data_IF_808600563943
#
_entry.id   IF_808600563943
#
_cell.length_a   1.000
_cell.length_b   1.000
_cell.length_c   1.000
_cell.angle_alpha   90.00
_cell.angle_beta   90.00
_cell.angle_gamma   90.00
#
_symmetry.space_group_name_H-M   'P 1'
#
loop_
_entity.id
_entity.type
_entity.pdbx_description
1 polymer ?
#
# COMPACT_ATOMS: atom_id res chain seq x y z
N UNK A 1 5.65 -18.47 19.11
CA UNK A 1 7.02 -17.54 19.66
C UNK A 1 7.10 -19.13 19.74
N UNK A 2 7.64 -19.35 18.43
CA UNK A 2 8.77 -20.67 17.89
C UNK A 2 9.73 -20.33 17.24
N UNK A 3 11.00 -19.67 17.53
CA UNK A 3 12.09 -19.50 17.14
C UNK A 3 13.42 -19.97 18.06
N UNK A 4 13.73 -20.85 17.95
CA UNK A 4 15.55 -21.32 18.08
C UNK A 4 16.31 -20.77 18.81
N UNK A 5 16.02 -19.10 18.29
CA UNK A 5 17.01 -18.51 18.47
C UNK A 5 17.42 -17.44 20.07
N UNK A 6 18.51 -17.54 20.52
CA UNK A 6 18.36 -17.53 21.53
C UNK A 6 19.54 -15.76 21.52
N UNK A 7 18.31 -14.55 21.59
CA UNK A 7 19.07 -13.52 22.00
C UNK A 7 20.85 -13.28 22.70
N UNK A 8 21.56 -12.69 22.22
CA UNK A 8 22.91 -12.43 23.10
C UNK A 8 22.89 -11.93 24.29
N UNK A 9 24.00 -11.41 25.62
CA UNK A 9 23.59 -11.50 26.74
C UNK A 9 23.63 -10.40 26.51
N UNK A 10 22.79 -8.88 27.51
CA UNK A 10 22.69 -7.86 27.88
C UNK A 10 23.82 -6.87 27.76
N UNK A 11 24.65 -7.56 28.20
CA UNK A 11 26.48 -7.00 28.12
C UNK A 11 27.15 -6.89 26.57
N UNK A 12 26.63 -7.44 26.05
CA UNK A 12 27.25 -7.31 24.85
C UNK A 12 26.47 -6.95 23.69
N UNK A 13 25.44 -6.95 24.11
CA UNK A 13 24.58 -5.49 23.29
C UNK A 13 24.89 -4.42 22.91
N UNK A 14 25.40 -3.74 23.38
CA UNK A 14 25.59 -2.47 23.17
C UNK A 14 27.60 -2.81 22.28
N UNK A 15 28.06 -3.56 21.63
CA UNK A 15 29.25 -3.77 21.60
C UNK A 15 28.43 -4.61 19.94
N UNK A 16 27.25 -5.01 19.75
CA UNK A 16 26.29 -5.70 18.64
C UNK A 16 26.33 -4.43 17.56
N UNK A 17 25.24 -3.66 18.80
CA UNK A 17 24.96 -2.27 18.25
C UNK A 17 25.84 -0.99 17.57
N UNK A 18 26.94 -1.27 18.35
CA UNK A 18 28.16 -0.55 17.56
C UNK A 18 28.55 -0.73 16.20
N UNK A 19 28.90 -2.12 16.59
CA UNK A 19 28.98 -3.00 14.99
C UNK A 19 28.06 -2.95 13.83
N UNK A 20 26.63 -2.88 14.01
CA UNK A 20 25.68 -2.70 13.41
C UNK A 20 25.53 -1.29 12.66
N UNK A 21 25.52 -0.33 13.49
CA UNK A 21 25.49 1.02 13.23
C UNK A 21 26.75 1.34 12.34
N UNK A 22 28.06 0.92 12.92
CA UNK A 22 29.33 1.16 12.06
C UNK A 22 29.12 0.34 10.26
N UNK A 23 28.27 -1.30 10.23
CA UNK A 23 28.22 -1.39 9.25
C UNK A 23 26.92 -0.55 8.11
N UNK A 24 26.26 -0.26 8.92
CA UNK A 24 25.15 0.21 8.23
C UNK A 24 25.46 2.16 7.75
N UNK A 25 26.49 2.43 8.51
CA UNK A 25 27.15 3.61 8.07
C UNK A 25 28.43 3.72 7.38
N UNK A 26 28.67 2.29 6.92
CA UNK A 26 29.92 2.14 5.92
C UNK A 26 29.72 2.46 4.67
N UNK A 27 30.75 3.22 3.91
CA UNK A 27 30.52 3.54 2.63
C UNK A 27 31.08 2.79 1.94
N UNK A 28 29.65 2.01 0.98
CA UNK A 28 29.92 0.84 -0.22
C UNK A 28 28.80 1.39 -1.20
N UNK A 29 29.27 0.94 -2.39
CA UNK A 29 28.64 0.86 -3.60
C UNK A 29 27.18 1.32 -3.18
N UNK A 30 25.95 2.27 -4.29
CA UNK A 30 25.06 2.24 -3.35
C UNK A 30 23.99 0.62 -4.35
N UNK A 31 24.90 -0.35 -5.44
CA UNK A 31 24.05 -1.32 -5.67
C UNK A 31 23.99 -2.53 -4.68
N UNK A 32 24.51 -2.25 -3.51
CA UNK A 32 24.56 -2.56 -2.21
C UNK A 32 23.60 -2.37 -1.10
N UNK A 33 23.11 -0.98 -1.97
CA UNK A 33 22.09 -0.65 -0.68
C UNK A 33 21.18 -1.50 -0.17
N UNK A 34 20.26 -2.02 -1.13
CA UNK A 34 19.05 -2.99 -0.21
C UNK A 34 19.51 -4.20 0.48
N UNK A 35 21.08 -4.96 -0.42
CA UNK A 35 21.48 -6.05 0.59
C UNK A 35 21.53 -5.43 2.01
N UNK A 36 21.99 -4.29 2.14
CA UNK A 36 22.75 -3.76 2.87
C UNK A 36 20.87 -3.55 4.58
N UNK A 37 20.14 -2.64 3.82
CA UNK A 37 19.25 -2.94 4.23
C UNK A 37 18.34 -4.42 4.68
N UNK A 38 18.39 -5.33 4.09
CA UNK A 38 18.11 -6.94 4.54
C UNK A 38 18.98 -7.14 5.61
N UNK A 39 20.51 -7.02 5.89
CA UNK A 39 21.12 -7.86 6.40
C UNK A 39 20.97 -6.84 8.20
N UNK A 40 20.69 -5.42 7.95
CA UNK A 40 20.58 -4.79 8.92
C UNK A 40 19.04 -5.44 9.66
N UNK A 41 18.23 -5.42 9.03
CA UNK A 41 17.06 -5.73 9.49
C UNK A 41 17.19 -7.05 10.55
N UNK A 42 17.65 -8.28 9.87
CA UNK A 42 17.86 -9.29 10.51
C UNK A 42 19.15 -9.41 11.51
N UNK A 43 20.38 -8.51 11.44
CA UNK A 43 20.94 -8.53 12.52
C UNK A 43 20.31 -7.44 13.73
N UNK A 44 19.68 -6.78 13.60
CA UNK A 44 18.90 -5.76 14.69
C UNK A 44 18.30 -6.86 15.09
N UNK A 45 17.27 -7.41 14.98
CA UNK A 45 16.47 -8.53 15.06
C UNK A 45 17.12 -9.96 15.89
N UNK A 46 18.10 -10.04 15.37
CA UNK A 46 18.82 -11.23 15.84
C UNK A 46 19.51 -10.56 17.11
N UNK A 47 19.76 -9.26 17.22
CA UNK A 47 20.27 -8.77 18.51
C UNK A 47 19.38 -8.53 19.57
N UNK A 48 18.52 -8.18 19.32
CA UNK A 48 17.09 -7.64 20.19
C UNK A 48 17.49 -7.02 21.39
N UNK A 49 18.28 -5.56 20.90
CA UNK A 49 18.34 -5.10 21.96
C UNK A 49 17.23 -4.60 23.62
N UNK A 50 16.11 -4.63 22.72
CA UNK A 50 15.05 -3.91 23.74
C UNK A 50 13.97 -5.16 24.31
N UNK A 51 13.69 -4.26 25.53
CA UNK A 51 13.17 -5.76 26.26
C UNK A 51 11.53 -5.72 25.67
N UNK A 52 10.79 -4.63 24.88
CA UNK A 52 9.91 -5.15 24.14
C UNK A 52 9.94 -3.74 22.57
N UNK A 53 9.24 -4.35 21.77
CA UNK A 53 9.25 -3.39 20.72
C UNK A 53 10.33 -3.31 19.72
N UNK A 54 11.27 -4.47 19.80
CA UNK A 54 12.44 -5.05 18.70
C UNK A 54 11.18 -4.72 17.52
N UNK A 55 10.38 -5.72 17.22
CA UNK A 55 9.57 -6.11 15.65
C UNK A 55 8.92 -4.30 15.26
N UNK A 56 9.15 -3.42 15.69
CA UNK A 56 8.64 -2.27 15.61
C UNK A 56 9.48 -1.56 15.46
N UNK A 57 10.44 -1.37 15.95
CA UNK A 57 11.81 -0.47 16.01
C UNK A 57 12.63 -1.13 14.52
N UNK A 58 12.83 -2.33 14.60
CA UNK A 58 13.29 -2.78 13.18
C UNK A 58 13.04 -2.61 11.99
N UNK A 59 11.78 -2.37 11.93
CA UNK A 59 10.77 -1.77 10.89
C UNK A 59 10.95 -0.34 10.41
N UNK A 60 10.83 0.46 11.63
CA UNK A 60 10.98 1.51 11.53
C UNK A 60 12.94 1.86 11.47
N UNK A 61 13.66 1.04 11.72
CA UNK A 61 14.88 1.24 10.76
C UNK A 61 15.08 0.96 9.60
N UNK A 62 14.57 0.16 9.05
CA UNK A 62 14.64 -0.66 7.84
C UNK A 62 13.77 0.83 6.94
N UNK A 63 12.44 1.00 7.01
CA UNK A 63 12.05 1.93 6.55
C UNK A 63 13.11 3.37 6.48
N UNK A 64 13.66 3.71 7.49
CA UNK A 64 14.69 4.66 7.81
C UNK A 64 15.73 4.78 6.55
N UNK A 65 16.37 3.57 6.10
CA UNK A 65 17.71 3.18 5.70
C UNK A 65 17.17 3.21 4.01
N UNK A 66 15.80 2.53 3.81
CA UNK A 66 14.74 2.81 2.55
C UNK A 66 15.28 4.32 1.73
N UNK A 67 14.52 5.32 2.98
CA UNK A 67 14.44 6.56 2.44
C UNK A 67 16.11 7.17 2.55
N UNK A 68 16.98 6.80 3.51
CA UNK A 68 18.39 7.24 2.79
C UNK A 68 18.80 7.20 1.57
N UNK A 69 18.20 5.91 0.89
CA UNK A 69 18.87 5.61 -0.29
C UNK A 69 17.99 5.50 -1.24
N UNK A 70 16.89 6.73 -1.30
CA UNK A 70 16.27 7.27 -2.16
C UNK A 70 14.84 7.00 -2.57
N UNK A 71 14.52 5.61 -2.01
CA UNK A 71 13.37 5.18 -1.74
C UNK A 71 12.18 6.09 -0.81
N UNK A 72 11.94 7.40 -1.46
CA UNK A 72 11.45 8.54 -0.95
C UNK A 72 10.22 8.93 -1.28
N UNK A 73 8.84 9.25 -0.41
CA UNK A 73 7.80 9.61 -0.85
C UNK A 73 7.66 10.52 -2.15
N UNK A 74 8.38 11.56 -2.32
CA UNK A 74 8.60 12.58 -3.51
C UNK A 74 8.15 11.93 -4.53
N UNK A 75 8.11 11.12 -5.41
CA UNK A 75 7.50 10.73 -6.53
C UNK A 75 6.31 9.38 -6.73
N UNK A 76 5.42 9.45 -5.21
CA UNK A 76 4.31 8.36 -5.37
C UNK A 76 5.14 7.22 -4.84
N UNK A 77 5.93 6.79 -5.00
CA UNK A 77 6.54 5.33 -4.49
C UNK A 77 6.43 5.25 -3.04
N UNK A 78 5.19 4.95 -2.16
CA UNK A 78 5.12 4.63 -0.84
C UNK A 78 5.84 2.91 -0.84
N UNK A 79 6.87 2.58 -0.81
CA UNK A 79 6.92 1.72 -0.66
C UNK A 79 6.89 1.27 1.11
N UNK A 80 5.94 0.42 1.40
CA UNK A 80 5.79 -0.22 2.81
C UNK A 80 6.72 -1.39 2.86
N UNK A 81 8.10 -1.49 3.64
CA UNK A 81 8.70 -3.05 3.99
C UNK A 81 7.41 -3.65 4.98
N UNK A 82 6.58 -3.03 5.35
CA UNK A 82 6.09 -3.84 6.15
C UNK A 82 4.74 -4.92 5.68
N UNK A 83 4.98 -4.64 4.63
CA UNK A 83 4.08 -5.46 3.70
C UNK A 83 4.93 -6.61 3.18
N UNK A 84 5.96 -7.04 3.12
CA UNK A 84 7.23 -8.11 2.90
C UNK A 84 7.00 -9.18 3.92
N UNK A 85 7.35 -8.23 5.31
CA UNK A 85 7.46 -8.69 6.70
C UNK A 85 6.28 -9.26 7.75
N UNK A 86 4.97 -8.41 7.14
CA UNK A 86 4.26 -8.91 8.19
C UNK A 86 2.73 -9.69 7.57
N UNK A 87 2.39 -9.96 6.19
CA UNK A 87 1.75 -10.64 5.11
C UNK A 87 1.65 -12.14 5.88
N UNK A 88 3.23 -12.35 5.95
CA UNK A 88 3.37 -13.79 6.38
C UNK A 88 3.98 -14.10 7.30
N UNK A 89 3.51 -13.49 8.66
CA UNK A 89 4.68 -13.98 10.01
C UNK A 89 5.04 -15.10 9.92
N UNK A 90 4.28 -16.45 9.75
CA UNK A 90 5.51 -17.55 9.64
C UNK A 90 6.26 -18.35 8.73
N UNK A 91 6.21 -17.70 7.29
CA UNK A 91 7.38 -17.43 6.81
C UNK A 91 8.46 -16.55 7.07
N UNK A 92 8.12 -14.90 7.49
CA UNK A 92 9.13 -14.31 7.87
C UNK A 92 10.19 -14.91 9.32
N UNK A 93 9.56 -15.03 10.00
CA UNK A 93 10.25 -16.30 11.13
C UNK A 93 11.08 -17.42 10.93
N UNK A 94 10.15 -17.89 9.83
CA UNK A 94 11.14 -19.17 9.28
C UNK A 94 12.27 -18.53 8.36
N UNK A 95 12.25 -17.43 7.87
CA UNK A 95 13.32 -17.19 6.75
C UNK A 95 14.44 -16.28 7.65
N UNK A 96 13.64 -15.52 8.87
CA UNK A 96 14.92 -15.51 9.63
C UNK A 96 15.83 -16.67 10.77
N UNK A 97 14.89 -17.62 10.97
CA UNK A 97 15.95 -18.53 11.50
C UNK A 97 16.79 -19.03 10.53
N UNK A 98 16.31 -19.29 9.28
CA UNK A 98 17.29 -19.37 7.95
C UNK A 98 18.43 -18.93 8.04
N UNK A 99 18.39 -17.35 7.98
CA UNK A 99 19.06 -16.49 8.44
C UNK A 99 20.22 -16.54 9.14
N UNK A 100 19.95 -17.58 10.00
CA UNK A 100 20.99 -17.66 11.22
C UNK A 100 21.84 -18.71 11.00
N UNK A 101 21.62 -19.78 10.04
CA UNK A 101 22.31 -20.39 9.43
C UNK A 101 23.42 -20.42 8.68
N UNK A 102 24.26 -19.11 8.60
CA UNK A 102 25.52 -18.75 7.88
C UNK A 102 24.81 -17.74 6.93
N UNK A 103 25.88 -17.77 5.69
CA UNK A 103 26.10 -17.38 4.63
C UNK A 103 24.89 -17.56 3.51
N UNK A 104 24.87 -18.66 3.11
CA UNK A 104 23.93 -18.90 2.89
C UNK A 104 22.20 -18.66 3.44
N UNK A 105 22.17 -18.81 4.56
CA UNK A 105 21.00 -18.51 5.27
C UNK A 105 20.64 -17.22 4.58
N UNK A 106 21.96 -16.30 5.44
CA UNK A 106 22.04 -14.73 4.84
C UNK A 106 21.30 -14.34 3.56
N UNK A 107 22.01 -15.37 2.57
CA UNK A 107 21.26 -14.94 0.94
C UNK A 107 20.37 -15.05 1.11
N UNK A 108 19.40 -16.24 1.52
CA UNK A 108 18.31 -16.61 1.09
C UNK A 108 17.03 -15.49 1.71
N UNK A 109 17.72 -14.75 2.77
CA UNK A 109 16.82 -13.96 3.32
C UNK A 109 16.87 -12.38 2.96
N UNK A 110 17.96 -12.65 2.21
CA UNK A 110 18.02 -11.01 1.33
C UNK A 110 17.47 -10.98 0.23
N UNK A 111 17.51 -12.37 -0.72
CA UNK A 111 16.48 -12.56 -1.80
C UNK A 111 15.22 -12.51 -1.32
N UNK A 112 14.45 -13.54 0.05
CA UNK A 112 13.61 -13.08 0.35
C UNK A 112 12.68 -11.28 0.38
N UNK A 113 13.82 -10.60 0.97
CA UNK A 113 13.49 -9.27 1.43
C UNK A 113 13.08 -8.65 -0.08
N UNK A 114 14.20 -8.88 -0.73
CA UNK A 114 14.26 -8.36 -2.07
C UNK A 114 12.90 -8.46 -2.90
N UNK A 115 12.97 -9.52 -2.94
CA UNK A 115 11.67 -10.16 -3.76
C UNK A 115 10.34 -9.33 -3.54
N UNK A 116 10.28 -9.28 -2.16
CA UNK A 116 9.11 -8.98 -1.45
C UNK A 116 8.84 -7.29 -1.79
N UNK A 117 10.05 -6.32 -2.02
CA UNK A 117 10.37 -5.04 -1.89
C UNK A 117 10.18 -5.16 -3.78
N UNK A 118 10.12 -5.82 -4.42
CA UNK A 118 10.27 -5.90 -6.12
C UNK A 118 8.71 -5.96 -6.18
N UNK A 119 8.26 -6.76 -5.67
CA UNK A 119 6.62 -7.20 -5.85
C UNK A 119 5.79 -5.91 -5.24
N UNK A 120 6.52 -5.61 -4.30
CA UNK A 120 5.35 -4.26 -3.43
C UNK A 120 5.54 -2.95 -4.63
N UNK A 121 6.88 -2.59 -5.25
CA UNK A 121 7.70 -1.78 -6.01
C UNK A 121 5.98 -1.86 -6.99
N UNK A 122 6.44 -3.21 -7.77
CA UNK A 122 5.16 -3.28 -9.16
C UNK A 122 3.62 -3.54 -8.70
N UNK A 123 3.02 -3.70 -7.68
CA UNK A 123 2.02 -3.30 -6.98
C UNK A 123 1.83 -2.08 -6.95
N UNK A 124 2.89 -1.12 -6.47
CA UNK A 124 2.85 0.14 -6.13
C UNK A 124 2.32 1.12 -7.65
N UNK A 125 3.21 0.34 -8.68
CA UNK A 125 3.59 1.14 -10.26
C UNK A 125 2.31 0.70 -10.97
N UNK A 126 1.40 -0.31 -10.77
CA UNK A 126 0.20 -0.71 -11.24
C UNK A 126 -0.94 0.56 -9.99
N UNK A 127 -0.95 0.46 -9.27
CA UNK A 127 -2.02 1.48 -8.40
C UNK A 127 -1.95 2.92 -8.92
N UNK A 128 -0.38 3.26 -9.29
CA UNK A 128 -0.13 4.74 -9.98
C UNK A 128 -0.75 4.82 -11.34
N UNK A 129 -1.16 3.10 -12.13
CA UNK A 129 -1.46 3.78 -13.60
C UNK A 129 -3.24 3.90 -13.53
N UNK A 130 -3.37 5.00 -13.93
CA UNK A 130 -5.26 5.55 -13.55
C UNK A 130 -5.87 4.58 -14.79
N UNK A 131 -5.67 3.41 -15.97
CA UNK A 131 -5.92 2.69 -16.39
C UNK A 131 -6.52 1.56 -15.67
N UNK A 132 -5.39 1.38 -15.06
CA UNK A 132 -5.26 0.00 -13.99
C UNK A 132 -6.19 -0.03 -12.86
N UNK A 133 -6.15 1.55 -12.23
CA UNK A 133 -6.83 1.62 -11.29
C UNK A 133 -8.44 2.03 -11.32
N UNK A 134 -8.78 2.53 -12.60
CA UNK A 134 -10.06 2.64 -13.09
C UNK A 134 -11.04 1.12 -13.67
N UNK A 135 -10.07 0.49 -14.39
CA UNK A 135 -10.74 -0.84 -14.69
C UNK A 135 -10.91 -2.14 -13.23
N UNK A 136 -9.39 -2.13 -12.93
CA UNK A 136 -9.21 -2.93 -11.95
C UNK A 136 -9.83 -3.09 -10.91
N UNK A 137 -10.02 -1.40 -10.03
CA UNK A 137 -10.53 -0.92 -8.73
C UNK A 137 -11.41 -0.55 -8.80
N UNK A 138 -11.57 0.86 -9.34
CA UNK A 138 -12.70 1.68 -9.69
C UNK A 138 -14.52 1.19 -9.49
N UNK A 139 -13.88 0.51 -11.27
CA UNK A 139 -15.39 0.61 -11.45
C UNK A 139 -15.90 -1.16 -10.70
N UNK A 140 -14.79 -1.58 -10.91
CA UNK A 140 -15.71 -2.87 -9.52
C UNK A 140 -16.00 -2.44 -8.49
N UNK A 141 -15.60 -1.81 -7.99
CA UNK A 141 -15.80 -1.25 -6.84
C UNK A 141 -17.47 -0.55 -6.74
N UNK A 142 -17.42 0.17 -7.50
CA UNK A 142 -18.76 0.60 -8.47
C UNK A 142 -19.64 -0.26 -8.26
N UNK A 143 -19.38 -1.47 -8.86
CA UNK A 143 -20.18 -2.40 -9.60
C UNK A 143 -20.46 -3.38 -7.75
N UNK A 144 -19.60 -3.19 -6.89
CA UNK A 144 -19.74 -4.18 -6.00
C UNK A 144 -20.71 -3.55 -4.59
N UNK A 145 -21.03 -2.27 -4.74
CA UNK A 145 -21.50 -1.21 -4.13
C UNK A 145 -23.12 -0.99 -4.72
N UNK A 146 -23.47 -1.26 -5.96
CA UNK A 146 -24.82 -1.71 -6.70
C UNK A 146 -24.99 -2.62 -6.26
N UNK A 147 -24.43 -4.29 -6.13
CA UNK A 147 -24.74 -5.24 -6.35
C UNK A 147 -24.95 -5.30 -4.36
N UNK A 148 -24.64 -4.98 -3.58
CA UNK A 148 -24.98 -4.65 -2.33
C UNK A 148 -26.25 -3.93 -2.11
N UNK A 149 -26.80 -3.50 -2.87
CA UNK A 149 -27.98 -2.41 -2.90
C UNK A 149 -27.18 -0.97 -1.92
N UNK A 150 -25.97 -1.15 -2.34
CA UNK A 150 -25.68 0.82 -1.52
C UNK A 150 -25.68 1.60 -2.86
N UNK A 151 -25.47 1.14 -4.00
CA UNK A 151 -26.00 2.57 -5.02
C UNK A 151 -27.41 2.25 -5.92
N UNK A 152 -28.22 2.67 -6.71
CA UNK A 152 -29.30 2.33 -7.72
C UNK A 152 -28.13 1.91 -8.96
N UNK A 153 -29.16 1.33 -10.16
CA UNK A 153 -28.45 1.40 -11.51
C UNK A 153 -27.90 3.06 -11.94
N UNK A 154 -28.37 3.72 -11.72
CA UNK A 154 -28.45 5.26 -12.10
C UNK A 154 -26.67 6.07 -11.80
N UNK A 155 -26.98 5.62 -10.06
CA UNK A 155 -25.71 5.93 -9.21
C UNK A 155 -24.47 5.26 -10.16
N UNK A 156 -24.64 3.81 -9.98
CA UNK A 156 -23.61 3.31 -10.92
C UNK A 156 -23.09 3.44 -12.30
N UNK A 157 -23.77 3.60 -13.06
CA UNK A 157 -23.73 4.34 -14.17
C UNK A 157 -23.12 5.36 -14.39
N UNK A 158 -23.61 6.86 -13.70
CA UNK A 158 -22.74 8.00 -13.64
C UNK A 158 -21.24 7.95 -12.83
N UNK A 159 -21.44 7.09 -11.89
CA UNK A 159 -20.14 6.90 -11.04
C UNK A 159 -19.15 6.29 -12.41
N UNK A 160 -19.85 5.53 -12.86
CA UNK A 160 -18.64 4.68 -14.39
C UNK A 160 -18.25 5.64 -15.22
N UNK A 161 -19.22 6.66 -15.30
CA UNK A 161 -18.96 7.55 -16.16
C UNK A 161 -17.37 8.77 -15.86
N UNK A 162 -18.13 9.40 -14.40
CA UNK A 162 -16.95 9.92 -13.53
C UNK A 162 -15.41 9.37 -13.19
N UNK A 163 -15.68 7.87 -13.23
CA UNK A 163 -14.10 6.79 -13.07
C UNK A 163 -13.54 7.41 -14.57
N UNK A 164 -14.30 7.17 -15.56
CA UNK A 164 -13.59 6.75 -17.37
C UNK A 164 -12.91 8.18 -17.84
N UNK A 165 -13.78 9.63 -17.24
CA UNK A 165 -13.72 10.87 -17.80
C UNK A 165 -12.73 11.51 -16.34
N UNK A 166 -12.38 11.03 -15.37
CA UNK A 166 -11.45 11.52 -14.16
C UNK A 166 -12.62 12.79 -13.77
N UNK A 167 -12.77 13.42 -14.43
CA UNK A 167 -13.45 14.79 -14.91
C UNK A 167 -14.36 14.76 -15.50
N UNK A 168 -15.89 15.30 -14.73
CA UNK A 168 -16.78 14.98 -15.71
C UNK A 168 -18.03 16.36 -15.24
N UNK A 169 -18.88 16.55 -16.00
CA UNK A 169 -20.27 17.49 -15.92
C UNK A 169 -21.24 16.79 -16.40
N UNK A 170 -22.44 17.98 -16.08
CA UNK A 170 -23.71 17.39 -16.66
C UNK A 170 -23.73 16.81 -18.11
N UNK A 171 -23.32 17.37 -18.82
CA UNK A 171 -23.12 17.07 -20.13
C UNK A 171 -23.32 15.65 -20.50
N UNK A 172 -21.87 15.30 -19.92
CA UNK A 172 -21.28 13.58 -20.22
C UNK A 172 -22.17 12.53 -19.58
N UNK A 173 -23.12 12.99 -18.69
CA UNK A 173 -24.50 11.86 -18.33
C UNK A 173 -25.77 11.86 -18.85
N UNK A 174 -25.78 13.06 -20.24
CA UNK A 174 -26.99 13.14 -20.92
C UNK A 174 -27.32 11.59 -21.00
N UNK A 175 -26.42 10.87 -21.79
CA UNK A 175 -26.66 9.67 -22.79
C UNK A 175 -27.71 8.65 -21.65
N UNK A 176 -27.33 9.04 -20.16
CA UNK A 176 -27.64 7.88 -19.38
C UNK A 176 -29.29 8.47 -18.97
N UNK A 177 -29.38 9.43 -19.21
CA UNK A 177 -30.88 10.11 -18.83
C UNK A 177 -31.69 10.41 -20.08
N UNK A 178 -31.99 9.67 -21.08
CA UNK A 178 -33.06 10.43 -22.52
C UNK A 178 -34.03 10.73 -22.01
N UNK A 179 -34.06 12.32 -22.62
CA UNK A 179 -35.83 13.33 -22.64
C UNK A 179 -35.47 13.73 -21.28
N UNK A 180 -34.44 13.61 -20.07
CA UNK A 180 -34.19 14.52 -19.00
C UNK A 180 -34.12 16.06 -19.00
N UNK A 181 -34.53 16.77 -18.92
CA UNK A 181 -33.75 18.61 -18.83
C UNK A 181 -32.65 18.72 -18.06
N UNK A 182 -31.40 19.38 -18.76
CA UNK A 182 -30.58 19.58 -18.00
C UNK A 182 -30.62 20.31 -16.53
N UNK A 183 -31.74 20.75 -16.04
CA UNK A 183 -31.63 21.02 -14.67
C UNK A 183 -32.24 19.65 -13.67
N UNK A 184 -33.02 18.98 -14.70
CA UNK A 184 -33.33 17.25 -13.84
C UNK A 184 -31.93 16.65 -13.44
N UNK A 185 -30.99 16.64 -14.46
CA UNK A 185 -29.60 16.03 -14.52
C UNK A 185 -28.23 16.90 -13.13
N UNK A 186 -28.85 18.12 -13.24
CA UNK A 186 -28.35 18.91 -12.12
C UNK A 186 -28.43 18.72 -11.18
N UNK A 187 -29.91 18.43 -10.69
CA UNK A 187 -30.06 17.97 -9.06
C UNK A 187 -30.14 16.38 -9.35
N UNK A 188 -29.62 15.53 -10.03
CA UNK A 188 -29.04 14.12 -9.31
C UNK A 188 -27.78 14.48 -9.24
N UNK A 189 -27.22 15.67 -10.00
CA UNK A 189 -25.84 15.74 -9.65
C UNK A 189 -25.55 16.13 -7.95
N UNK A 190 -26.36 17.29 -7.76
CA UNK A 190 -26.40 17.66 -6.37
C UNK A 190 -26.92 16.80 -4.82
N UNK A 191 -27.91 15.33 -5.75
CA UNK A 191 -28.20 14.60 -4.57
C UNK A 191 -26.99 13.76 -4.29
N UNK A 192 -26.08 13.35 -5.80
CA UNK A 192 -24.87 12.16 -5.57
C UNK A 192 -23.78 13.05 -4.71
N UNK A 193 -23.65 14.29 -4.91
CA UNK A 193 -22.65 15.26 -4.19
C UNK A 193 -23.06 15.41 -3.11
N UNK A 194 -24.53 15.27 -2.14
CA UNK A 194 -25.09 15.39 -1.13
C UNK A 194 -24.86 14.08 -0.24
N UNK A 195 -24.81 13.21 -0.88
CA UNK A 195 -24.72 11.50 -0.66
C UNK A 195 -22.95 11.56 -0.28
N UNK A 196 -22.11 12.16 -0.80
CA UNK A 196 -20.70 12.26 -0.65
C UNK A 196 -20.03 11.32 -2.04
N UNK A 197 -21.03 10.98 -2.86
CA UNK A 197 -20.37 9.97 -3.82
C UNK A 197 -19.91 10.83 -4.97
N UNK A 198 -19.83 12.13 -5.05
CA UNK A 198 -19.10 12.94 -6.16
C UNK A 198 -18.62 14.43 -5.27
N UNK A 199 -17.69 14.70 -5.55
CA UNK A 199 -17.16 16.31 -5.00
C UNK A 199 -16.60 17.06 -6.23
N UNK A 200 -17.25 18.21 -6.17
CA UNK A 200 -16.41 19.59 -7.00
C UNK A 200 -15.23 19.41 -7.11
N UNK A 201 -14.93 19.84 -8.24
CA UNK A 201 -13.18 20.06 -8.78
C UNK A 201 -12.43 21.19 -8.05
N UNK A 202 -13.21 21.94 -7.59
CA UNK A 202 -12.96 23.29 -7.31
C UNK A 202 -14.32 24.03 -6.36
N UNK A 203 -14.51 24.81 -5.62
CA UNK A 203 -15.30 26.02 -4.84
C UNK A 203 -16.19 26.40 -5.78
N UNK A 204 -17.73 25.69 -6.22
CA UNK A 204 -18.82 26.14 -6.96
C UNK A 204 -18.22 26.09 -8.20
N UNK A 205 -17.10 24.74 -8.59
CA UNK A 205 -17.04 24.06 -10.32
C UNK A 205 -18.91 23.47 -10.88
N UNK A 206 -18.73 23.50 -11.73
CA UNK A 206 -19.58 22.68 -12.25
C UNK A 206 -19.35 21.78 -13.01
N UNK A 207 -17.93 21.27 -12.45
CA UNK A 207 -16.97 19.67 -12.82
C UNK A 207 -16.83 19.12 -11.61
N UNK A 208 -17.34 17.75 -11.26
CA UNK A 208 -17.08 17.15 -10.77
C UNK A 208 -15.99 15.89 -10.83
N UNK A 209 -16.03 15.25 -9.65
CA UNK A 209 -14.70 14.13 -9.47
C UNK A 209 -15.90 12.66 -8.77
N UNK A 210 -15.56 11.04 -9.01
CA UNK A 210 -15.78 10.66 -8.34
C UNK A 210 -15.33 10.86 -6.69
N UNK A 211 -16.10 10.69 -5.41
CA UNK A 211 -15.30 10.63 -4.02
C UNK A 211 -15.46 9.18 -3.65
N UNK A 212 -14.16 8.47 -3.45
CA UNK A 212 -13.93 7.20 -2.66
C UNK A 212 -13.49 7.24 -1.53
N UNK A 213 -13.68 8.46 -0.98
CA UNK A 213 -13.23 8.59 0.55
C UNK A 213 -13.71 9.08 1.59
N UNK A 214 -14.99 9.31 1.35
CA UNK A 214 -16.11 9.60 2.25
C UNK A 214 -17.24 9.45 1.65
N UNK A 215 -17.44 7.80 0.99
CA UNK A 215 -18.56 7.17 1.17
C UNK A 215 -18.86 5.74 1.06
N UNK A 216 -20.02 5.09 0.69
CA UNK A 216 -19.89 3.42 0.83
C UNK A 216 -19.28 3.33 -0.39
N UNK A 217 -18.59 3.61 -1.55
CA UNK A 217 -17.30 3.62 -2.05
C UNK A 217 -16.22 2.87 -1.77
N UNK A 218 -15.88 3.57 -0.39
CA UNK A 218 -14.37 3.07 0.08
C UNK A 218 -14.71 1.60 0.64
N UNK A 219 -15.83 1.16 0.99
CA UNK A 219 -15.99 -0.11 1.21
C UNK A 219 -15.48 -1.43 0.14
N UNK A 220 -16.52 -0.90 -1.13
CA UNK A 220 -16.15 -0.92 -2.67
C UNK A 220 -14.56 -1.68 -2.57
N UNK A 221 -13.67 -0.10 -2.77
CA UNK A 221 -12.54 -0.17 -2.83
C UNK A 221 -11.92 -1.11 -2.10
N UNK A 222 -12.02 -1.22 -0.54
CA UNK A 222 -11.24 -1.99 0.16
C UNK A 222 -11.05 -3.26 -0.19
N UNK A 223 -12.41 -3.91 -0.40
CA UNK A 223 -12.61 -5.70 -0.94
C UNK A 223 -12.57 -6.02 -2.65
N UNK A 224 -12.44 -4.95 -3.35
CA UNK A 224 -11.65 -4.86 -4.59
C UNK A 224 -10.05 -4.86 -4.31
N UNK A 225 -9.69 -4.22 -3.67
CA UNK A 225 -7.79 -4.42 -3.36
C UNK A 225 -7.66 -5.94 -2.70
N UNK A 226 -8.60 -6.33 -2.09
CA UNK A 226 -8.11 -7.38 -1.00
C UNK A 226 -8.53 -8.76 -2.47
N UNK A 227 -9.28 -8.38 -2.98
CA UNK A 227 -9.59 -9.51 -4.12
C UNK A 227 -8.33 -9.49 -5.08
N UNK A 228 -7.73 -8.65 -5.48
CA UNK A 228 -6.89 -8.32 -6.26
C UNK A 228 -5.45 -8.54 -5.76
N UNK A 229 -5.40 -8.79 -4.39
CA UNK A 229 -4.13 -9.10 -3.72
C UNK A 229 -2.91 -7.83 -3.43
N UNK A 230 -4.09 -6.81 -3.58
CA UNK A 230 -3.38 -5.42 -3.37
C UNK A 230 -3.13 -5.19 -1.64
N UNK A 231 -3.73 -6.08 -0.71
CA UNK A 231 -3.86 -5.75 0.68
C UNK A 231 -3.27 -7.04 1.37
N UNK A 232 -2.64 -6.86 2.59
CA UNK A 232 -2.06 -7.72 3.20
C UNK A 232 -3.08 -8.89 3.88
N UNK A 233 -4.55 -8.51 3.99
CA UNK A 233 -5.59 -9.24 4.97
C UNK A 233 -5.95 -10.00 3.86
N UNK A 234 -6.20 -11.09 4.06
CA UNK A 234 -6.59 -12.08 3.51
C UNK A 234 -7.82 -12.55 4.84
N UNK A 235 -9.05 -13.01 4.11
CA UNK A 235 -9.86 -13.18 5.44
C UNK A 235 -10.09 -14.41 5.84
#
# INVERSE_FOLDING_TARGET
MDSAHRPPDYVQVPDYMEELISFINHADSHKYDLLKTAAAHHRFAWIHPFHNGNGRVVRLLTYAMLIKQGFNIKRGRIINPTAVFCINRNNYYAMLSQADSGSEGMLAWCEYVLHGLYEEIIKIDKLTDYSFLAEKILIPAVEFCCERGSLNKQERDILKVAVTKVVFQSADIEHLMPGKIPAERSRVLARLRNEGLIEPLEEKARKYMANFTGSCLLRGVIKVLMKENFTAMRD
#
